data_IF_053827512360
#
_entry.id   IF_053827512360
#
_cell.length_a   1.000
_cell.length_b   1.000
_cell.length_c   1.000
_cell.angle_alpha   90.00
_cell.angle_beta   90.00
_cell.angle_gamma   90.00
#
_symmetry.space_group_name_H-M   'P 1'
#
loop_
_entity.id
_entity.type
_entity.pdbx_description
1 polymer ?
#
# COMPACT_ATOMS: atom_id res chain seq x y z
N UNK A 1 -1.05 28.82 16.79
CA UNK A 1 -2.11 29.77 16.69
C UNK A 1 -2.89 28.19 16.98
N UNK A 2 -3.47 28.42 18.24
CA UNK A 2 -4.50 27.17 18.81
C UNK A 2 -5.88 28.04 18.37
N UNK A 3 -6.46 27.16 17.54
CA UNK A 3 -7.83 27.77 16.85
C UNK A 3 -8.80 26.12 17.41
N UNK A 4 -9.52 26.58 18.71
CA UNK A 4 -10.52 25.47 19.18
C UNK A 4 -11.41 25.97 18.88
N UNK A 5 -12.53 25.40 17.96
CA UNK A 5 -13.80 25.37 17.41
C UNK A 5 -14.41 24.17 17.88
N UNK A 6 -15.50 24.26 18.92
CA UNK A 6 -16.66 23.59 19.43
C UNK A 6 -15.75 22.05 19.81
N UNK A 7 -15.14 22.35 21.46
CA UNK A 7 -14.98 20.85 22.23
C UNK A 7 -13.73 20.17 21.50
N UNK A 8 -12.78 20.84 21.07
CA UNK A 8 -11.95 19.99 20.38
C UNK A 8 -10.39 20.99 19.45
N UNK A 9 -9.41 20.63 19.30
CA UNK A 9 -8.82 21.45 18.13
C UNK A 9 -9.12 21.60 16.82
N UNK A 10 -9.51 22.71 16.09
CA UNK A 10 -9.83 22.85 14.78
C UNK A 10 -9.56 21.99 13.40
N UNK A 11 -10.80 21.20 13.17
CA UNK A 11 -10.32 20.06 12.22
C UNK A 11 -8.92 20.58 11.10
N UNK A 12 -8.69 21.92 11.30
CA UNK A 12 -8.35 22.50 9.47
C UNK A 12 -6.60 22.58 10.18
N UNK A 13 -6.61 22.70 11.58
CA UNK A 13 -4.98 22.49 12.34
C UNK A 13 -4.79 20.87 12.25
N UNK A 14 -5.80 20.23 12.49
CA UNK A 14 -5.43 18.58 12.52
C UNK A 14 -5.01 18.53 11.21
N UNK A 15 -5.88 18.68 10.12
CA UNK A 15 -5.08 18.43 9.03
C UNK A 15 -3.90 18.38 8.75
N UNK A 16 -3.32 20.11 8.97
CA UNK A 16 -2.62 20.57 9.01
C UNK A 16 -1.16 20.02 9.14
N UNK A 17 -1.48 19.63 10.60
CA UNK A 17 -0.61 18.79 11.18
C UNK A 17 0.00 17.20 10.55
N UNK A 18 -1.10 16.59 10.21
CA UNK A 18 -0.90 15.46 9.49
C UNK A 18 -0.38 15.71 8.10
N UNK A 19 -0.74 16.50 7.41
CA UNK A 19 0.06 17.06 6.57
C UNK A 19 1.36 17.22 6.51
N UNK A 20 2.25 17.96 7.50
CA UNK A 20 3.73 18.19 7.99
C UNK A 20 4.21 16.48 8.42
N UNK A 21 3.77 15.85 8.99
CA UNK A 21 4.32 14.80 8.90
C UNK A 21 5.22 14.28 7.92
N UNK A 22 6.57 13.34 8.46
CA UNK A 22 7.34 12.91 6.92
C UNK A 22 6.41 11.46 6.79
N UNK A 23 6.98 11.51 5.30
CA UNK A 23 5.90 10.53 4.37
C UNK A 23 6.61 8.99 4.73
N UNK A 24 7.31 8.88 5.60
CA UNK A 24 8.03 8.08 6.21
C UNK A 24 7.06 7.54 7.57
N UNK A 25 6.13 8.21 8.00
CA UNK A 25 5.43 8.29 9.18
C UNK A 25 4.70 7.33 9.45
N UNK A 26 4.29 6.66 10.39
CA UNK A 26 3.14 5.72 10.76
C UNK A 26 1.85 6.41 10.09
N UNK A 27 0.93 7.55 9.89
CA UNK A 27 0.21 7.75 9.48
C UNK A 27 0.00 7.65 8.34
N UNK A 28 1.09 8.50 7.09
CA UNK A 28 1.05 8.07 6.21
C UNK A 28 1.59 6.57 5.45
N UNK A 29 1.97 5.87 6.23
CA UNK A 29 1.98 4.20 6.06
C UNK A 29 0.24 3.47 6.29
N UNK A 30 -0.66 3.87 7.54
CA UNK A 30 -1.84 3.32 7.40
C UNK A 30 -2.67 4.28 6.14
N UNK A 31 -2.67 5.41 5.30
CA UNK A 31 -3.39 5.77 4.65
C UNK A 31 -3.26 5.00 2.89
N UNK A 32 -1.73 5.15 2.93
CA UNK A 32 -1.21 3.96 1.82
C UNK A 32 -1.30 2.55 2.03
N UNK A 33 -2.06 2.11 2.76
CA UNK A 33 -2.54 0.37 2.44
C UNK A 33 -2.10 -0.17 4.01
N UNK A 34 -1.67 -0.32 4.95
CA UNK A 34 -1.43 -0.29 6.29
C UNK A 34 0.33 -0.42 6.17
N UNK A 35 0.67 -1.23 7.72
CA UNK A 35 2.05 -1.17 8.63
C UNK A 35 2.97 -1.25 7.38
N UNK A 36 3.32 -2.23 6.59
CA UNK A 36 4.01 -2.89 5.58
C UNK A 36 4.82 -1.65 5.14
N UNK A 37 4.13 -0.43 4.58
CA UNK A 37 4.65 0.85 4.15
C UNK A 37 5.16 1.50 5.15
N UNK A 38 5.52 1.42 6.06
CA UNK A 38 6.11 2.42 7.57
C UNK A 38 7.44 2.42 7.29
N UNK A 39 7.84 3.67 7.44
CA UNK A 39 9.53 4.14 7.08
C UNK A 39 9.74 4.23 5.41
N UNK A 40 8.99 3.66 4.24
CA UNK A 40 8.82 4.09 3.20
C UNK A 40 8.52 5.21 2.71
N UNK A 41 9.52 5.93 2.56
CA UNK A 41 9.92 7.46 1.71
C UNK A 41 9.37 7.43 -0.05
N UNK A 42 9.05 8.47 0.00
CA UNK A 42 9.43 8.62 -1.63
C UNK A 42 11.02 8.14 -1.95
N UNK A 43 11.68 8.77 -1.20
CA UNK A 43 13.06 8.03 -1.43
C UNK A 43 13.38 6.98 -2.29
N UNK A 44 12.65 5.90 -1.05
CA UNK A 44 12.88 4.56 -0.91
C UNK A 44 12.29 3.99 -2.23
N UNK A 45 10.92 4.11 -2.58
CA UNK A 45 9.84 4.19 -3.83
C UNK A 45 10.87 4.77 -4.88
N UNK A 46 11.56 5.49 -5.26
CA UNK A 46 12.68 6.18 -5.95
C UNK A 46 13.98 5.19 -6.51
N UNK A 47 14.12 4.67 -5.30
CA UNK A 47 15.71 4.06 -5.18
C UNK A 47 15.40 2.44 -5.97
N UNK A 48 14.22 2.41 -5.52
CA UNK A 48 13.63 0.60 -5.46
C UNK A 48 13.45 0.46 -7.11
N UNK A 49 12.78 1.99 -7.71
CA UNK A 49 12.20 1.88 -9.34
C UNK A 49 13.85 2.10 -9.53
N UNK A 50 13.91 2.39 -9.11
CA UNK A 50 15.74 3.14 -10.36
C UNK A 50 16.31 1.75 -10.24
N UNK A 51 16.55 0.91 -9.05
CA UNK A 51 17.05 -0.49 -8.77
C UNK A 51 16.51 -1.53 -10.38
N UNK A 52 15.43 -1.04 -10.35
CA UNK A 52 14.67 -2.53 -10.96
C UNK A 52 14.74 -1.85 -12.32
N UNK A 53 14.81 -0.25 -13.23
CA UNK A 53 15.31 -0.43 -14.20
C UNK A 53 16.55 -0.42 -14.44
N UNK A 54 17.34 -0.17 -14.06
CA UNK A 54 19.10 -0.46 -14.18
C UNK A 54 18.83 -2.22 -14.65
N UNK A 55 18.33 -3.02 -13.71
CA UNK A 55 18.40 -4.61 -13.92
C UNK A 55 17.97 -4.69 -15.36
N UNK A 56 16.67 -3.66 -15.08
CA UNK A 56 15.97 -4.12 -16.87
C UNK A 56 16.97 -3.83 -17.75
N UNK A 57 17.25 -2.41 -17.48
CA UNK A 57 18.60 -2.05 -19.24
C UNK A 57 19.53 -3.36 -18.91
N UNK A 58 20.63 -3.96 -17.76
CA UNK A 58 21.37 -4.44 -17.92
C UNK A 58 20.84 -5.99 -18.41
N UNK A 59 19.58 -6.04 -17.91
CA UNK A 59 19.00 -7.63 -18.48
C UNK A 59 19.13 -7.43 -20.22
N UNK A 60 18.49 -6.04 -21.14
CA UNK A 60 18.19 -5.86 -22.23
C UNK A 60 19.30 -5.90 -22.95
N UNK A 61 20.28 -4.96 -22.49
CA UNK A 61 21.26 -4.24 -23.03
C UNK A 61 21.96 -5.33 -23.04
N UNK A 62 23.09 -6.38 -21.95
CA UNK A 62 23.72 -7.37 -22.13
C UNK A 62 23.82 -8.40 -23.34
N UNK A 63 25.21 -8.88 -23.48
CA UNK A 63 25.72 -9.77 -24.31
C UNK A 63 25.50 -11.08 -23.65
N UNK A 64 24.10 -11.74 -23.53
CA UNK A 64 23.65 -13.11 -22.81
C UNK A 64 23.55 -14.14 -24.03
N UNK A 65 24.92 -14.80 -23.88
CA UNK A 65 24.87 -15.96 -24.91
C UNK A 65 24.01 -16.82 -24.50
N UNK A 66 23.47 -16.87 -23.98
CA UNK A 66 21.62 -17.94 -23.94
C UNK A 66 20.52 -17.35 -23.64
N UNK A 67 20.48 -17.42 -22.39
CA UNK A 67 19.12 -16.22 -21.07
C UNK A 67 20.45 -15.44 -20.45
N UNK A 68 19.73 -14.48 -20.51
CA UNK A 68 19.76 -12.90 -19.16
C UNK A 68 19.20 -13.47 -18.02
N UNK A 69 20.82 -13.53 -17.08
CA UNK A 69 20.29 -13.61 -15.52
C UNK A 69 18.88 -12.86 -14.77
N UNK A 70 18.02 -13.76 -14.13
CA UNK A 70 16.92 -12.81 -13.47
C UNK A 70 17.73 -12.28 -12.26
N UNK A 71 17.73 -10.95 -12.27
CA UNK A 71 18.52 -10.16 -11.10
C UNK A 71 16.98 -9.99 -9.78
N UNK A 72 17.32 -10.17 -8.84
CA UNK A 72 16.26 -9.65 -8.20
C UNK A 72 15.68 -8.40 -7.46
N UNK A 73 14.55 -8.57 -7.76
CA UNK A 73 13.76 -7.42 -7.27
C UNK A 73 13.60 -6.72 -6.31
N UNK A 74 14.37 -5.32 -5.81
CA UNK A 74 13.73 -4.65 -4.68
C UNK A 74 13.10 -5.15 -3.89
N UNK A 75 13.27 -5.68 -2.54
CA UNK A 75 12.36 -6.18 -1.52
C UNK A 75 11.18 -4.51 -1.05
N UNK A 76 10.02 -4.52 -1.94
CA UNK A 76 8.61 -3.57 -1.91
C UNK A 76 8.04 -3.97 -0.74
N UNK A 77 7.26 -3.24 -0.48
CA UNK A 77 6.32 -3.11 0.77
C UNK A 77 5.36 -3.94 -0.59
N UNK A 78 4.80 -5.10 -0.40
CA UNK A 78 3.66 -5.85 -0.91
C UNK A 78 2.85 -5.46 -0.18
N UNK A 79 1.44 -4.65 -0.40
CA UNK A 79 -0.08 -5.27 -0.18
C UNK A 79 -0.27 -6.63 0.20
N UNK A 80 -0.34 -7.61 0.83
CA UNK A 80 -0.26 -9.05 0.83
C UNK A 80 -1.58 -8.78 0.62
N UNK A 81 -2.25 -9.45 -0.24
CA UNK A 81 -3.75 -9.78 -0.72
C UNK A 81 -4.54 -10.33 0.48
N UNK A 82 -4.98 -9.43 1.05
CA UNK A 82 -6.01 -10.15 2.68
C UNK A 82 -6.63 -11.56 1.79
N UNK A 83 -6.28 -12.45 2.27
CA UNK A 83 -6.87 -13.84 1.94
C UNK A 83 -8.50 -13.88 2.79
N UNK A 84 -8.58 -12.41 2.23
CA UNK A 84 -10.84 -12.99 3.13
C UNK A 84 -11.06 -13.38 1.60
N UNK A 85 -11.25 -14.83 2.01
CA UNK A 85 -12.33 -15.85 0.79
C UNK A 85 -13.67 -15.02 0.27
N UNK A 86 -13.48 -14.93 -1.18
CA UNK A 86 -14.46 -13.93 -2.13
C UNK A 86 -15.38 -14.61 -0.99
N UNK A 87 -16.03 -13.47 -0.22
CA UNK A 87 -18.00 -14.40 0.41
C UNK A 87 -18.70 -14.35 -0.87
N UNK A 88 -18.83 -16.09 -0.81
CA UNK A 88 -19.73 -16.50 -1.79
C UNK A 88 -21.34 -15.72 -2.03
N UNK A 89 -21.46 -15.01 -3.51
CA UNK A 89 -22.59 -14.51 -3.83
C UNK A 89 -24.00 -15.58 -2.88
N UNK A 90 -24.35 -15.16 -2.24
CA UNK A 90 -25.61 -15.92 -1.90
C UNK A 90 -26.72 -15.68 -2.63
N UNK A 91 -27.36 -16.87 -3.02
CA UNK A 91 -28.70 -16.51 -3.80
C UNK A 91 -29.77 -16.02 -3.40
N UNK A 92 -30.63 -15.19 -3.90
CA UNK A 92 -32.37 -15.25 -2.62
C UNK A 92 -32.81 -16.27 -2.72
N UNK A 93 -32.56 -17.50 -2.74
CA UNK A 93 -33.01 -18.38 -2.78
C UNK A 93 -32.42 -19.33 -1.47
N UNK A 94 -31.24 -19.16 -1.27
CA UNK A 94 -30.45 -19.38 -0.08
C UNK A 94 -30.73 -18.48 1.00
N UNK A 95 -30.67 -17.84 0.48
CA UNK A 95 -31.66 -16.48 1.94
C UNK A 95 -32.71 -16.80 2.28
N UNK A 96 -33.62 -17.32 1.49
CA UNK A 96 -35.04 -17.61 1.60
C UNK A 96 -34.84 -19.12 3.10
N UNK A 97 -34.35 -19.89 2.23
CA UNK A 97 -34.31 -21.31 3.15
C UNK A 97 -33.74 -20.91 4.29
N UNK A 98 -32.57 -20.08 4.30
CA UNK A 98 -32.35 -20.11 5.76
C UNK A 98 -33.23 -19.58 7.08
N UNK A 99 -34.00 -18.09 6.33
CA UNK A 99 -35.32 -17.51 7.36
C UNK A 99 -36.31 -18.61 7.33
N UNK A 100 -36.29 -19.29 6.45
CA UNK A 100 -37.31 -20.13 6.68
C UNK A 100 -37.55 -21.43 7.64
N UNK A 101 -35.91 -21.63 7.85
CA UNK A 101 -35.75 -22.83 8.71
C UNK A 101 -35.96 -22.50 10.85
N UNK A 102 -35.76 -21.12 10.58
CA UNK A 102 -36.07 -20.74 12.40
C UNK A 102 -37.64 -20.56 12.30
#
# INVERSE_FOLDING_TARGET
MDVIECRGPAPSFVIALVQRLPDTSMTRALANGGMHHFGWGIDRHMAADTFDALNQNTRATGNWGKKPPIFPEWPRPTDKPKDTPAKKRVSVADLHARISRR
#
